data_IF_555275228142
#
_entry.id   IF_555275228142
#
_cell.length_a   1.000
_cell.length_b   1.000
_cell.length_c   1.000
_cell.angle_alpha   90.00
_cell.angle_beta   90.00
_cell.angle_gamma   90.00
#
_symmetry.space_group_name_H-M   'P 1'
#
loop_
_entity.id
_entity.type
_entity.pdbx_description
1 polymer ?
#
# COMPACT_ATOMS: atom_id res chain seq x y z
N UNK A 1 -7.94 14.75 -4.25
CA UNK A 1 -9.66 14.21 -5.07
C UNK A 1 -9.29 13.92 -6.37
N UNK A 2 -8.84 15.18 -7.27
CA UNK A 2 -8.29 14.69 -8.50
C UNK A 2 -7.72 13.50 -8.87
N UNK A 3 -6.58 14.07 -8.00
CA UNK A 3 -5.59 12.36 -8.70
C UNK A 3 -6.19 11.21 -8.09
N UNK A 4 -6.85 11.24 -7.26
CA UNK A 4 -7.77 10.20 -6.73
C UNK A 4 -8.57 9.33 -7.98
N UNK A 5 -9.37 10.61 -8.54
CA UNK A 5 -10.60 9.84 -9.64
C UNK A 5 -9.59 9.56 -11.14
N UNK A 6 -8.21 10.54 -11.51
CA UNK A 6 -7.77 9.96 -12.38
C UNK A 6 -7.20 8.71 -12.10
N UNK A 7 -6.17 8.06 -10.95
CA UNK A 7 -5.46 7.07 -10.60
C UNK A 7 -6.87 5.91 -10.98
N UNK A 8 -7.99 6.08 -10.37
CA UNK A 8 -9.41 4.63 -10.42
C UNK A 8 -9.75 4.89 -12.12
N UNK A 9 -9.34 6.01 -13.22
CA UNK A 9 -10.41 5.79 -14.35
C UNK A 9 -8.54 5.20 -15.07
N UNK A 10 -7.17 5.28 -14.52
CA UNK A 10 -6.30 5.17 -15.12
C UNK A 10 -6.36 3.25 -15.04
N UNK A 11 -6.78 2.84 -13.66
CA UNK A 11 -6.90 1.77 -13.36
C UNK A 11 -7.64 0.76 -14.14
N UNK A 12 -9.26 1.66 -14.42
CA UNK A 12 -10.19 0.69 -14.97
C UNK A 12 -9.75 0.97 -16.73
N UNK A 13 -8.92 1.51 -16.91
CA UNK A 13 -8.77 1.56 -18.15
C UNK A 13 -7.85 0.35 -18.65
N UNK A 14 -6.65 0.11 -17.80
CA UNK A 14 -5.40 -0.91 -17.49
C UNK A 14 -6.06 -2.03 -17.92
N UNK A 15 -7.11 -2.19 -16.73
CA UNK A 15 -7.75 -3.60 -16.38
C UNK A 15 -8.96 -3.80 -17.87
N UNK A 16 -9.51 -2.79 -17.96
CA UNK A 16 -10.50 -3.47 -19.51
C UNK A 16 -9.40 -3.42 -20.62
N UNK A 17 -8.43 -2.85 -21.29
CA UNK A 17 -7.50 -2.90 -22.37
C UNK A 17 -6.83 -4.47 -22.03
N UNK A 18 -6.53 -4.23 -21.06
CA UNK A 18 -4.64 -4.84 -20.89
C UNK A 18 -4.85 -6.40 -20.33
N UNK A 19 -5.76 -6.84 -20.09
CA UNK A 19 -5.99 -7.76 -18.71
C UNK A 19 -5.51 -9.18 -19.33
N UNK A 20 -4.63 -9.45 -20.35
CA UNK A 20 -4.02 -10.55 -21.13
C UNK A 20 -2.43 -9.98 -21.05
N UNK A 21 -2.27 -9.23 -20.46
CA UNK A 21 -0.71 -8.51 -20.00
C UNK A 21 -0.59 -8.75 -18.39
N UNK A 22 -1.30 -8.28 -17.79
CA UNK A 22 -1.63 -8.01 -16.55
C UNK A 22 -0.72 -9.28 -15.74
N UNK A 23 -0.74 -10.77 -16.22
CA UNK A 23 -0.01 -11.40 -15.53
C UNK A 23 1.46 -11.30 -15.71
N UNK A 24 1.86 -10.74 -16.53
CA UNK A 24 3.03 -9.94 -16.77
C UNK A 24 3.94 -9.23 -16.31
N UNK A 25 2.88 -8.12 -15.99
CA UNK A 25 3.14 -6.48 -15.52
C UNK A 25 3.10 -7.00 -13.58
N UNK A 26 2.32 -7.57 -13.10
CA UNK A 26 2.11 -8.47 -11.70
C UNK A 26 3.89 -8.68 -11.51
N UNK A 27 4.32 -9.50 -11.70
CA UNK A 27 5.63 -9.85 -12.04
C UNK A 27 7.01 -8.79 -11.98
N UNK A 28 6.59 -7.48 -12.73
CA UNK A 28 7.75 -6.59 -12.92
C UNK A 28 6.96 -5.75 -11.33
N UNK A 29 6.00 -5.20 -11.35
CA UNK A 29 5.63 -4.86 -9.82
C UNK A 29 6.10 -5.41 -8.49
N UNK A 30 6.15 -6.84 -8.60
CA UNK A 30 6.77 -7.11 -7.14
C UNK A 30 8.24 -7.31 -7.07
N UNK A 31 8.72 -7.07 -8.59
CA UNK A 31 10.31 -6.58 -8.74
C UNK A 31 10.63 -4.76 -8.50
N UNK A 32 9.87 -4.31 -8.68
CA UNK A 32 9.61 -2.61 -8.84
C UNK A 32 9.40 -2.58 -6.98
N UNK A 33 8.17 -3.53 -6.57
CA UNK A 33 7.92 -3.30 -4.84
C UNK A 33 9.46 -3.78 -4.02
N UNK A 34 9.80 -4.42 -4.10
CA UNK A 34 10.76 -5.09 -3.61
C UNK A 34 12.12 -4.15 -4.10
N UNK A 35 12.65 -3.70 -4.86
CA UNK A 35 13.95 -2.39 -4.94
C UNK A 35 12.81 -1.17 -4.69
N UNK A 36 11.77 -0.98 -5.05
CA UNK A 36 11.12 0.52 -3.98
C UNK A 36 11.38 0.29 -2.53
N UNK A 37 11.30 -0.93 -2.30
CA UNK A 37 11.63 -0.56 -0.79
C UNK A 37 12.66 -0.20 -0.21
N UNK A 38 13.57 -0.76 -0.85
CA UNK A 38 15.18 -0.34 -0.37
C UNK A 38 15.96 0.83 -1.35
N UNK A 39 15.00 1.44 -2.43
CA UNK A 39 15.29 2.87 -2.99
C UNK A 39 14.63 3.90 -2.09
N UNK A 40 13.41 3.59 -1.06
CA UNK A 40 13.08 4.41 0.01
C UNK A 40 13.95 4.01 1.35
N UNK A 41 13.96 2.98 1.87
CA UNK A 41 14.61 2.60 2.86
C UNK A 41 15.96 2.90 3.12
N UNK A 42 17.21 3.03 2.28
CA UNK A 42 18.34 3.19 2.13
C UNK A 42 18.51 4.60 2.24
N UNK A 43 17.82 5.32 1.67
CA UNK A 43 18.22 7.10 1.82
C UNK A 43 17.76 7.67 3.21
N UNK A 44 16.46 6.93 3.41
CA UNK A 44 16.05 7.06 4.46
C UNK A 44 16.94 6.95 5.48
N UNK A 45 17.54 5.95 5.88
CA UNK A 45 18.47 5.76 6.75
C UNK A 45 19.69 6.52 6.76
N UNK A 46 20.16 6.57 6.08
CA UNK A 46 22.09 6.92 5.58
C UNK A 46 21.33 8.46 5.49
N UNK A 47 20.57 9.07 4.98
CA UNK A 47 20.81 10.57 5.24
C UNK A 47 19.78 11.38 6.08
N UNK A 48 18.77 10.15 7.00
CA UNK A 48 18.23 10.37 8.10
C UNK A 48 18.48 11.02 9.48
N UNK A 49 18.05 11.99 10.31
CA UNK A 49 17.96 12.08 11.77
C UNK A 49 18.07 10.92 11.90
N UNK A 50 19.10 10.52 13.50
CA UNK A 50 18.93 9.33 13.81
C UNK A 50 18.10 9.54 15.30
N UNK A 51 16.95 9.19 15.71
CA UNK A 51 16.50 9.35 16.88
C UNK A 51 17.35 8.35 18.01
N UNK A 52 17.14 8.63 19.32
CA UNK A 52 17.25 7.78 20.16
C UNK A 52 16.54 6.61 20.64
N UNK A 53 16.43 5.51 21.48
CA UNK A 53 15.60 4.67 21.92
C UNK A 53 14.37 5.25 22.57
N UNK A 54 14.00 7.13 22.64
CA UNK A 54 13.07 7.16 22.58
C UNK A 54 11.59 6.38 22.40
N UNK A 55 11.70 6.63 21.42
CA UNK A 55 11.11 6.31 19.93
C UNK A 55 10.22 4.81 20.47
N UNK A 56 10.64 4.20 21.83
CA UNK A 56 9.69 3.06 22.29
C UNK A 56 8.75 2.94 23.24
N UNK A 57 9.13 4.20 24.14
CA UNK A 57 8.58 5.08 25.29
C UNK A 57 7.85 6.08 24.83
N UNK A 58 8.37 7.10 24.40
CA UNK A 58 7.44 8.32 23.78
C UNK A 58 6.42 7.91 23.10
N UNK A 59 5.02 8.18 23.68
CA UNK A 59 3.71 8.20 22.81
C UNK A 59 2.98 9.52 22.85
N UNK A 60 3.23 9.82 21.25
CA UNK A 60 2.41 11.22 21.39
C UNK A 60 0.92 11.05 21.15
N UNK A 61 0.15 12.24 21.18
CA UNK A 61 -0.81 12.38 21.03
C UNK A 61 -1.96 13.36 20.37
N UNK A 62 -1.24 13.73 18.95
CA UNK A 62 -1.19 15.13 18.19
C UNK A 62 -2.54 14.85 17.36
N UNK A 63 -3.05 13.54 18.05
CA UNK A 63 -4.76 13.60 17.72
C UNK A 63 -5.84 14.47 18.22
N UNK A 64 -4.98 14.97 19.49
CA UNK A 64 -5.85 15.52 20.74
C UNK A 64 -6.93 14.55 21.25
N UNK A 65 -6.77 13.41 21.29
CA UNK A 65 -7.68 12.15 21.64
C UNK A 65 -8.06 12.11 22.93
N UNK A 66 -8.90 12.06 23.48
CA UNK A 66 -9.24 12.13 24.98
C UNK A 66 -8.45 11.15 26.23
N UNK A 67 -7.65 9.83 25.56
CA UNK A 67 -6.84 9.10 26.07
C UNK A 67 -5.93 9.08 25.39
N UNK A 68 -4.60 8.31 25.65
CA UNK A 68 -3.39 7.77 25.01
C UNK A 68 -4.08 6.24 24.50
N UNK A 69 -4.82 5.72 25.21
CA UNK A 69 -5.21 4.27 24.57
C UNK A 69 -6.21 4.47 23.35
N UNK A 70 -7.10 5.63 23.51
CA UNK A 70 -7.94 6.30 22.47
C UNK A 70 -7.07 5.99 21.01
N UNK A 71 -5.95 7.22 21.36
CA UNK A 71 -5.06 7.34 20.41
C UNK A 71 -4.28 6.60 19.81
N UNK A 72 -3.75 5.11 20.58
CA UNK A 72 -3.22 4.25 20.60
C UNK A 72 -4.35 3.30 19.43
N UNK A 73 -5.60 2.83 19.86
CA UNK A 73 -6.70 2.31 18.89
C UNK A 73 -7.04 2.97 17.78
N UNK A 74 -6.71 4.12 17.45
CA UNK A 74 -6.93 4.86 16.60
C UNK A 74 -6.07 5.00 15.27
N UNK A 75 -4.28 4.38 15.58
CA UNK A 75 -3.41 4.59 14.39
C UNK A 75 -3.09 2.75 15.02
N UNK A 76 -4.19 2.07 15.40
CA UNK A 76 -3.99 0.89 15.15
C UNK A 76 -4.13 0.42 13.70
N UNK A 77 -5.59 0.94 13.26
CA UNK A 77 -5.88 0.54 11.73
C UNK A 77 -4.53 0.52 10.44
N UNK A 78 -4.09 1.67 10.85
CA UNK A 78 -3.13 2.16 9.36
C UNK A 78 -2.15 1.26 9.37
N UNK A 79 -1.31 0.03 10.99
CA UNK A 79 -0.73 -1.03 11.02
C UNK A 79 -1.44 -2.19 10.40
N UNK A 80 -2.73 -2.48 10.32
CA UNK A 80 -3.66 -3.69 9.73
C UNK A 80 -3.85 -3.48 8.66
N UNK A 81 -3.89 -2.12 7.91
CA UNK A 81 -4.43 -1.92 6.43
C UNK A 81 -3.42 -2.47 5.77
N UNK A 82 -1.53 -2.30 6.19
CA UNK A 82 -0.52 -2.92 5.61
C UNK A 82 -0.78 -3.98 4.97
N UNK A 83 -1.37 -5.58 5.50
CA UNK A 83 -1.49 -6.39 5.50
C UNK A 83 -2.70 -7.17 4.60
N UNK A 84 -3.21 -5.78 4.48
CA UNK A 84 -4.95 -6.06 3.68
C UNK A 84 -4.42 -6.53 2.25
N UNK A 85 -4.34 -7.37 1.72
CA UNK A 85 -4.57 -7.93 0.16
C UNK A 85 -3.64 -9.58 -0.15
N UNK A 86 -3.34 -9.83 0.80
CA UNK A 86 -2.88 -11.49 0.43
C UNK A 86 -3.93 -12.51 0.59
N UNK A 87 -5.33 -12.38 0.61
CA UNK A 87 -6.13 -13.43 0.47
C UNK A 87 -6.71 -12.96 -1.46
N UNK A 88 -6.31 -11.57 -2.07
CA UNK A 88 -6.54 -11.84 -3.20
C UNK A 88 -5.82 -13.21 -4.06
N UNK A 89 -4.88 -14.12 -3.80
CA UNK A 89 -4.48 -15.28 -4.08
C UNK A 89 -5.74 -16.40 -4.07
N UNK A 90 -6.54 -16.07 -3.09
CA UNK A 90 -7.91 -16.79 -2.76
C UNK A 90 -8.67 -16.99 -4.08
N UNK A 91 -8.64 -15.70 -4.23
CA UNK A 91 -10.03 -15.19 -5.61
C UNK A 91 -9.33 -15.45 -6.53
N UNK A 92 -8.29 -15.28 -6.75
CA UNK A 92 -7.92 -15.54 -8.26
C UNK A 92 -7.01 -17.47 -8.23
N UNK A 93 -7.63 -18.31 -7.28
CA UNK A 93 -7.27 -19.80 -7.15
C UNK A 93 -7.58 -20.79 -8.80
N UNK A 94 -8.55 -20.40 -9.50
CA UNK A 94 -8.60 -20.95 -10.26
C UNK A 94 -7.52 -20.96 -11.38
N UNK A 95 -6.69 -19.78 -11.40
CA UNK A 95 -5.84 -19.57 -12.49
C UNK A 95 -4.78 -20.29 -12.04
N UNK A 96 -4.69 -20.58 -10.66
CA UNK A 96 -3.53 -21.36 -10.21
C UNK A 96 -3.26 -23.02 -10.57
N UNK A 97 -2.37 -23.41 -11.19
CA UNK A 97 -1.67 -24.54 -10.48
C UNK A 97 -1.52 -25.14 -9.28
N UNK A 98 -2.22 -26.24 -8.77
CA UNK A 98 -1.98 -26.71 -7.41
C UNK A 98 -2.56 -26.26 -6.75
N UNK A 99 -3.64 -25.11 -6.39
CA UNK A 99 -3.99 -23.96 -6.01
C UNK A 99 -4.06 -24.50 -4.37
N UNK A 100 -4.83 -25.92 -4.38
CA UNK A 100 -4.75 -26.40 -2.63
C UNK A 100 -3.24 -26.38 -1.84
N UNK A 101 -2.26 -26.32 -2.60
CA UNK A 101 -1.26 -26.11 -1.93
C UNK A 101 -0.42 -24.88 -2.05
N UNK A 102 -0.35 -24.69 -3.48
CA UNK A 102 0.49 -23.08 -3.92
C UNK A 102 -0.25 -21.79 -3.10
N UNK A 103 -1.56 -21.90 -2.79
CA UNK A 103 -2.65 -20.56 -2.49
C UNK A 103 -1.91 -20.75 -1.11
N UNK A 104 -2.01 -21.60 -0.14
CA UNK A 104 -2.04 -21.27 1.52
C UNK A 104 -0.08 -20.86 1.66
N UNK A 105 0.66 -21.34 1.16
CA UNK A 105 2.14 -21.36 0.78
C UNK A 105 2.37 -19.71 0.29
N UNK A 106 1.80 -19.50 -0.59
CA UNK A 106 1.94 -17.78 -0.99
C UNK A 106 1.58 -17.11 -0.21
N UNK A 107 0.20 -16.99 0.69
CA UNK A 107 -0.14 -16.41 1.93
C UNK A 107 0.48 -16.42 3.09
N UNK A 108 0.95 -17.15 3.45
CA UNK A 108 2.23 -17.46 4.31
C UNK A 108 3.20 -16.89 4.46
N UNK A 109 4.15 -16.94 2.93
CA UNK A 109 5.16 -16.18 2.71
C UNK A 109 5.04 -15.01 2.42
N UNK A 110 3.86 -14.57 1.72
CA UNK A 110 3.80 -13.01 1.56
C UNK A 110 3.30 -12.02 2.63
N UNK A 111 2.21 -12.72 3.91
CA UNK A 111 2.43 -12.45 5.31
C UNK A 111 4.12 -12.14 5.97
N UNK A 112 4.40 -13.20 5.75
CA UNK A 112 6.09 -13.20 6.61
C UNK A 112 6.58 -11.78 6.03
N UNK A 113 7.06 -12.09 4.58
CA UNK A 113 8.20 -11.00 3.88
C UNK A 113 7.51 -9.61 4.22
N UNK A 114 6.12 -9.52 3.86
CA UNK A 114 5.62 -7.37 4.23
C UNK A 114 5.82 -7.31 5.45
N UNK A 115 5.31 -8.78 6.21
CA UNK A 115 5.58 -8.32 8.10
C UNK A 115 6.77 -7.68 8.38
N UNK A 116 7.71 -8.46 7.96
CA UNK A 116 9.30 -7.91 7.91
C UNK A 116 9.62 -7.03 7.75
N UNK A 117 8.88 -6.65 5.92
CA UNK A 117 9.27 -5.75 5.23
C UNK A 117 8.87 -3.85 6.46
N UNK A 118 7.40 -3.95 6.28
CA UNK A 118 6.88 -3.03 7.13
C UNK A 118 7.15 -2.63 7.95
N UNK A 119 7.88 -3.79 9.05
CA UNK A 119 8.06 -3.75 10.40
C UNK A 119 9.75 -2.90 10.10
N UNK A 120 10.30 -3.12 9.70
CA UNK A 120 11.64 -2.88 8.86
C UNK A 120 11.89 -1.07 8.39
N UNK A 121 10.08 -1.00 7.69
CA UNK A 121 10.39 0.38 7.40
C UNK A 121 9.87 1.40 8.60
N UNK A 122 8.78 0.85 9.26
CA UNK A 122 8.27 1.60 10.46
C UNK A 122 9.03 1.24 11.46
N UNK A 123 10.28 0.80 11.79
CA UNK A 123 11.48 1.08 12.55
C UNK A 123 12.28 2.07 11.73
N UNK A 124 12.23 1.97 10.83
CA UNK A 124 13.51 3.17 10.25
C UNK A 124 12.85 4.63 10.16
N UNK A 125 11.36 4.88 10.11
CA UNK A 125 10.66 5.82 9.92
C UNK A 125 10.55 6.58 11.26
N UNK A 126 10.24 5.70 12.38
CA UNK A 126 10.80 5.96 13.94
C UNK A 126 11.72 6.95 14.03
N UNK A 127 12.61 6.07 14.04
CA UNK A 127 14.40 6.45 14.42
C UNK A 127 14.61 7.61 13.25
N UNK A 128 14.01 7.92 11.98
CA UNK A 128 14.49 8.77 11.34
C UNK A 128 13.33 9.99 11.06
N UNK A 129 12.41 10.12 11.58
CA UNK A 129 11.56 10.65 11.70
C UNK A 129 11.16 12.34 11.86
N UNK A 130 12.37 12.42 12.18
CA UNK A 130 12.96 14.35 12.71
C UNK A 130 12.10 15.03 13.53
N UNK A 131 11.69 16.29 12.81
CA UNK A 131 10.90 17.24 13.56
C UNK A 131 9.35 16.64 13.66
N UNK A 132 8.49 16.31 14.68
CA UNK A 132 7.08 15.43 14.13
C UNK A 132 6.20 16.94 13.98
N UNK A 133 6.49 17.77 15.03
CA UNK A 133 5.53 18.96 14.76
C UNK A 133 5.74 19.89 13.11
N UNK A 134 6.73 19.83 12.64
CA UNK A 134 6.86 20.10 11.50
C UNK A 134 6.47 19.17 10.61
N UNK A 135 6.50 17.72 10.62
CA UNK A 135 5.93 17.06 10.05
C UNK A 135 4.58 17.23 9.89
N UNK A 136 4.10 17.63 10.77
CA UNK A 136 2.15 17.96 11.01
C UNK A 136 1.54 19.13 10.47
N UNK A 137 2.22 19.99 10.65
CA UNK A 137 2.36 21.20 10.11
C UNK A 137 2.56 22.13 9.29
N UNK A 138 3.10 20.81 8.05
CA UNK A 138 3.62 21.18 6.90
C UNK A 138 2.44 21.60 5.97
N UNK A 139 2.47 23.10 5.97
CA UNK A 139 1.27 23.02 4.49
C UNK A 139 2.43 22.92 3.29
N UNK A 140 2.94 23.10 2.99
CA UNK A 140 4.15 23.37 1.78
C UNK A 140 4.49 21.63 1.18
N UNK A 141 3.63 20.47 1.99
CA UNK A 141 3.80 19.51 1.94
C UNK A 141 2.40 18.81 0.83
N UNK A 142 1.55 19.69 1.11
CA UNK A 142 -0.29 19.14 1.06
C UNK A 142 -0.52 19.02 1.46
N UNK A 143 -0.09 18.61 3.04
CA UNK A 143 -0.38 17.89 4.13
C UNK A 143 -0.22 16.67 4.23
N UNK A 144 0.93 16.14 3.65
CA UNK A 144 1.13 14.57 3.67
C UNK A 144 2.51 14.47 4.43
N UNK A 145 2.32 14.20 5.65
CA UNK A 145 3.06 14.31 6.59
C UNK A 145 4.41 13.56 6.33
N UNK A 146 4.45 12.20 5.82
CA UNK A 146 5.56 11.19 4.97
C UNK A 146 6.09 12.06 3.69
N UNK A 147 6.06 13.22 3.28
CA UNK A 147 6.54 14.20 2.25
C UNK A 147 7.50 14.85 2.89
N UNK A 148 7.10 15.10 4.03
CA UNK A 148 8.03 16.12 4.95
C UNK A 148 8.96 15.01 5.71
N UNK A 149 8.72 14.21 6.24
CA UNK A 149 9.64 13.39 6.41
C UNK A 149 10.97 13.03 5.75
N UNK A 150 10.33 12.85 4.59
CA UNK A 150 11.66 12.35 3.25
C UNK A 150 12.50 13.95 3.00
N UNK A 151 12.04 15.59 2.90
CA UNK A 151 12.30 15.74 3.00
C UNK A 151 13.54 16.72 3.99
N UNK A 152 12.93 16.41 5.17
CA UNK A 152 13.58 16.40 6.20
C UNK A 152 15.07 15.30 6.36
N UNK A 153 14.79 14.50 5.76
CA UNK A 153 16.15 13.38 5.86
C UNK A 153 16.93 13.23 4.80
N UNK A 154 16.14 13.70 3.80
CA UNK A 154 17.62 13.84 2.51
C UNK A 154 18.04 15.44 1.75
N UNK A 155 17.19 16.46 2.81
CA UNK A 155 17.56 17.89 2.76
C UNK A 155 17.54 18.30 1.49
N UNK A 156 16.72 17.52 0.41
CA UNK A 156 16.57 17.85 -1.06
C UNK A 156 15.29 17.97 -1.80
N UNK A 157 14.54 18.46 -2.12
CA UNK A 157 13.48 18.70 -2.54
C UNK A 157 13.18 17.50 -4.00
N UNK A 158 14.12 17.38 -4.40
CA UNK A 158 14.16 16.56 -5.37
C UNK A 158 14.27 15.05 -5.20
N UNK A 159 15.47 14.91 -4.06
CA UNK A 159 15.33 13.21 -3.50
C UNK A 159 14.20 12.81 -2.84
N UNK A 160 13.76 14.04 -2.25
CA UNK A 160 12.28 13.82 -1.41
C UNK A 160 10.96 13.60 -2.41
N UNK A 161 11.08 14.49 -3.43
CA UNK A 161 9.94 14.18 -4.52
C UNK A 161 10.19 12.82 -5.26
N UNK A 162 11.66 12.17 -5.84
CA UNK A 162 11.74 10.84 -6.50
C UNK A 162 11.33 9.42 -5.34
N UNK A 163 11.94 10.17 -4.36
CA UNK A 163 11.33 8.67 -3.05
C UNK A 163 9.56 8.90 -2.96
N UNK A 164 9.00 9.68 -3.07
CA UNK A 164 7.44 9.60 -3.08
C UNK A 164 6.95 9.78 -4.21
N UNK A 165 7.29 9.65 -5.04
CA UNK A 165 6.88 9.62 -6.94
C UNK A 165 6.87 8.36 -7.01
N UNK A 166 8.12 7.16 -6.25
CA UNK A 166 8.08 5.74 -6.63
C UNK A 166 7.50 5.32 -5.53
N UNK A 167 6.73 5.79 -4.37
CA UNK A 167 5.70 5.55 -3.81
C UNK A 167 4.58 5.43 -4.49
N UNK A 168 3.90 6.90 -4.97
CA UNK A 168 2.78 7.15 -5.45
C UNK A 168 2.74 5.94 -7.14
N UNK A 169 3.87 5.67 -8.08
CA UNK A 169 3.98 5.09 -8.58
C UNK A 169 3.45 3.66 -7.98
N UNK A 170 4.19 2.66 -6.97
CA UNK A 170 3.35 1.70 -6.51
C UNK A 170 2.30 1.50 -6.09
N UNK A 171 1.62 2.85 -5.33
CA UNK A 171 0.43 2.76 -5.54
C UNK A 171 -0.53 2.83 -6.21
N UNK A 172 -0.07 3.53 -7.46
CA UNK A 172 -0.99 3.36 -8.74
C UNK A 172 -0.79 2.10 -9.27
N UNK A 173 -0.03 1.19 -8.89
CA UNK A 173 0.42 0.23 -9.75
C UNK A 173 -0.85 -1.20 -8.55
N UNK A 174 -0.47 -1.01 -7.23
CA UNK A 174 -0.89 -2.07 -6.23
C UNK A 174 -3.35 -1.70 -6.67
N UNK A 175 -3.14 -0.37 -6.91
CA UNK A 175 -4.71 -0.03 -7.47
C UNK A 175 -4.81 -0.59 -8.30
N UNK A 176 -4.29 -0.70 -9.72
CA UNK A 176 -4.85 -1.86 -10.83
C UNK A 176 -4.84 -3.49 -10.12
N UNK A 177 -3.97 -3.78 -9.50
CA UNK A 177 -4.20 -5.08 -9.20
C UNK A 177 -5.38 -5.20 -8.21
N UNK A 178 -5.88 -4.46 -7.70
CA UNK A 178 -6.83 -4.51 -6.73
C UNK A 178 -8.08 -4.65 -6.92
N UNK A 179 -8.22 -3.40 -8.43
CA UNK A 179 -9.16 -3.36 -9.17
C UNK A 179 -9.23 -4.85 -10.21
N UNK A 180 -8.24 -5.56 -10.40
CA UNK A 180 -8.37 -6.85 -11.33
C UNK A 180 -9.02 -7.57 -10.36
N UNK A 181 -8.79 -7.92 -8.88
CA UNK A 181 -9.69 -9.12 -8.04
C UNK A 181 -10.63 -8.76 -7.97
N UNK A 182 -11.16 -7.81 -7.43
CA UNK A 182 -12.34 -7.09 -7.38
C UNK A 182 -13.69 -6.85 -8.25
N UNK A 183 -13.22 -6.92 -9.53
CA UNK A 183 -13.70 -6.99 -10.75
C UNK A 183 -14.17 -8.90 -11.04
N UNK A 184 -13.33 -9.00 -11.00
CA UNK A 184 -13.18 -10.70 -11.06
C UNK A 184 -14.01 -11.25 -9.93
N UNK A 185 -14.01 -10.90 -8.56
CA UNK A 185 -15.02 -11.61 -7.33
C UNK A 185 -16.68 -10.81 -7.77
N UNK A 186 -16.78 -9.53 -8.43
CA UNK A 186 -18.16 -9.04 -8.68
C UNK A 186 -18.73 -9.68 -10.21
N UNK A 187 -18.07 -10.48 -10.91
CA UNK A 187 -17.99 -11.39 -12.08
C UNK A 187 -18.40 -12.77 -11.57
N UNK A 188 -18.52 -13.23 -10.43
CA UNK A 188 -18.44 -14.72 -10.41
C UNK A 188 -20.04 -14.37 -9.36
N UNK A 189 -20.42 -13.84 -8.24
CA UNK A 189 -21.57 -13.81 -7.74
C UNK A 189 -22.52 -13.62 -8.38
N UNK A 190 -22.44 -13.35 -10.07
CA UNK A 190 -24.28 -12.96 -10.34
C UNK A 190 -24.47 -14.91 -10.93
N UNK A 191 -23.89 -15.62 -10.62
CA UNK A 191 -23.63 -17.06 -11.06
C UNK A 191 -24.93 -17.30 -9.93
N UNK A 192 -24.85 -17.16 -8.69
CA UNK A 192 -25.26 -16.93 -7.60
C UNK A 192 -26.70 -15.97 -7.27
N UNK A 193 -26.90 -15.28 -8.15
CA UNK A 193 -27.56 -14.35 -7.79
C UNK A 193 -27.42 -13.28 -7.09
N UNK A 194 -26.74 -13.55 -6.29
CA UNK A 194 -25.82 -13.08 -5.11
C UNK A 194 -25.65 -10.90 -5.14
N UNK A 195 -25.47 -10.53 -6.26
CA UNK A 195 -25.76 -8.94 -6.45
C UNK A 195 -27.21 -8.37 -6.81
N UNK A 196 -27.34 -7.16 -6.72
CA UNK A 196 -28.19 -6.37 -7.66
C UNK A 196 -28.37 -6.57 -8.84
N UNK A 197 -28.97 -6.65 -9.70
CA UNK A 197 -28.98 -7.04 -11.29
C UNK A 197 -28.06 -7.79 -11.79
N UNK A 198 -27.90 -9.00 -11.30
CA UNK A 198 -27.22 -10.54 -11.32
C UNK A 198 -28.00 -10.25 -12.91
N UNK A 199 -29.38 -10.49 -13.54
CA UNK A 199 -29.73 -10.42 -14.59
C UNK A 199 -29.17 -9.71 -15.96
N UNK A 200 -28.18 -8.71 -15.81
CA UNK A 200 -27.15 -8.13 -16.48
C UNK A 200 -25.77 -8.21 -16.57
N UNK A 201 -25.65 -8.72 -15.37
CA UNK A 201 -24.42 -9.29 -15.33
C UNK A 201 -24.10 -10.45 -15.72
N UNK A 202 -24.76 -11.20 -15.46
CA UNK A 202 -24.74 -12.72 -15.85
C UNK A 202 -24.46 -12.82 -17.43
N UNK A 203 -25.16 -12.06 -18.20
CA UNK A 203 -25.40 -11.91 -19.71
C UNK A 203 -24.46 -11.51 -20.44
N UNK A 204 -23.05 -11.08 -19.99
CA UNK A 204 -22.00 -10.33 -20.47
C UNK A 204 -20.72 -11.13 -20.29
N UNK A 205 -21.40 -12.29 -19.58
CA UNK A 205 -19.85 -13.69 -19.26
C UNK A 205 -20.53 -14.51 -20.67
N UNK A 206 -20.85 -14.46 -21.55
CA UNK A 206 -20.50 -15.14 -22.77
C UNK A 206 -19.57 -14.48 -23.83
#
# INVERSE_FOLDING_TARGET
>A
MLLFWAVMFFAVFINTVTSRALAKFEGVILVLHLFGFFAVLIPLVYFGPHGDASVFVDFLNEGNWPTQALSFFVGLPAAVFCLIGADSAVHMSEEIQRASTVVPQALMLSLVINGVLGFAMVLALMFCIGNVDAALGATETLGYPFLEIFLQAVNSVTGACLMAGLVVVLDICSTVGDSAAASRMLWSFPRDRGTPFWQVLSKSQK
#
